data_IF_686718234562
#
_entry.id   IF_686718234562
#
_cell.length_a   1.000
_cell.length_b   1.000
_cell.length_c   1.000
_cell.angle_alpha   90.00
_cell.angle_beta   90.00
_cell.angle_gamma   90.00
#
_symmetry.space_group_name_H-M   'P 1'
#
loop_
_entity.id
_entity.type
_entity.pdbx_description
1 polymer ?
#
# COMPACT_ATOMS: atom_id res chain seq x y z
N UNK A 1 -4.46 9.88 -46.18
CA UNK A 1 -5.10 9.77 -44.97
C UNK A 1 -5.17 10.75 -43.73
N UNK A 2 -3.56 11.22 -43.32
CA UNK A 2 -2.87 11.81 -43.14
C UNK A 2 -3.82 13.27 -43.21
N UNK A 3 -3.73 13.60 -44.13
CA UNK A 3 -4.62 15.18 -44.55
C UNK A 3 -6.16 15.17 -44.44
N UNK A 4 -6.73 14.28 -43.89
CA UNK A 4 -8.21 14.42 -43.36
C UNK A 4 -7.74 15.02 -42.07
N UNK A 5 -7.03 14.48 -41.22
CA UNK A 5 -6.76 14.38 -39.75
C UNK A 5 -6.38 16.25 -39.39
N UNK A 6 -5.59 16.57 -40.48
CA UNK A 6 -5.35 18.03 -40.47
C UNK A 6 -6.82 19.17 -40.31
N UNK A 7 -7.82 18.50 -40.68
CA UNK A 7 -9.13 19.07 -41.03
C UNK A 7 -9.47 19.58 -40.11
N UNK A 8 -9.78 20.71 -39.06
CA UNK A 8 -10.22 21.03 -38.37
C UNK A 8 -12.07 21.29 -38.35
N UNK A 9 -12.48 21.21 -39.39
CA UNK A 9 -13.72 21.51 -39.62
C UNK A 9 -14.56 20.16 -38.71
N UNK A 10 -15.33 20.69 -37.53
CA UNK A 10 -16.22 19.51 -37.06
C UNK A 10 -17.82 19.55 -37.68
N UNK A 11 -18.91 18.77 -37.47
CA UNK A 11 -19.86 18.10 -37.86
C UNK A 11 -20.94 19.08 -36.63
N UNK A 12 -22.02 19.11 -37.02
CA UNK A 12 -23.20 19.91 -36.01
C UNK A 12 -23.12 19.55 -34.30
N UNK A 13 -22.30 18.03 -33.70
CA UNK A 13 -22.40 17.23 -32.59
C UNK A 13 -20.92 17.39 -32.34
N UNK A 14 -19.88 18.42 -33.35
CA UNK A 14 -18.95 18.49 -32.38
C UNK A 14 -17.46 17.13 -33.36
N UNK A 15 -18.08 16.32 -34.16
CA UNK A 15 -17.50 15.25 -34.58
C UNK A 15 -16.73 15.23 -35.73
N UNK A 16 -15.39 14.73 -35.98
CA UNK A 16 -14.83 14.60 -37.73
C UNK A 16 -14.53 13.22 -37.83
N UNK A 17 -16.11 12.38 -38.01
CA UNK A 17 -15.85 11.13 -38.83
C UNK A 17 -15.03 10.87 -40.00
N UNK A 18 -14.65 11.75 -40.37
CA UNK A 18 -13.51 11.27 -41.49
C UNK A 18 -12.00 11.76 -40.77
N UNK A 19 -11.88 12.11 -40.10
CA UNK A 19 -10.43 11.74 -39.53
C UNK A 19 -10.67 10.69 -38.34
N UNK A 20 -11.24 10.21 -37.27
CA UNK A 20 -11.36 9.26 -37.21
C UNK A 20 -10.99 7.85 -38.13
N UNK A 21 -11.80 8.14 -38.88
CA UNK A 21 -11.86 7.16 -39.94
C UNK A 21 -10.28 6.82 -40.83
N UNK A 22 -9.87 8.00 -40.85
CA UNK A 22 -8.14 8.03 -41.14
C UNK A 22 -7.17 7.16 -40.29
N UNK A 23 -7.53 7.94 -39.45
CA UNK A 23 -6.49 7.44 -38.05
C UNK A 23 -6.36 5.60 -37.90
N UNK A 24 -7.79 4.94 -37.75
CA UNK A 24 -8.53 3.68 -37.55
C UNK A 24 -7.99 2.93 -38.90
N UNK A 25 -8.04 3.93 -40.42
CA UNK A 25 -7.43 2.87 -41.14
C UNK A 25 -6.18 2.84 -41.60
N UNK A 26 -5.09 3.72 -40.79
CA UNK A 26 -4.01 3.81 -40.95
C UNK A 26 -3.68 2.79 -39.68
N UNK A 27 -3.89 3.25 -38.53
CA UNK A 27 -3.33 1.94 -37.39
C UNK A 27 -3.94 0.38 -38.26
N UNK A 28 -5.32 0.34 -38.91
CA UNK A 28 -5.13 -1.32 -39.62
C UNK A 28 -4.04 -1.79 -40.26
N UNK A 29 -3.59 -0.45 -41.33
CA UNK A 29 -3.27 -0.99 -42.31
C UNK A 29 -1.56 -0.88 -41.88
N UNK A 30 -1.13 -0.09 -40.45
CA UNK A 30 0.27 -0.59 -40.24
C UNK A 30 0.83 -2.11 -39.49
N UNK A 31 -0.98 -2.16 -38.71
CA UNK A 31 -0.66 -3.46 -38.19
C UNK A 31 -0.67 -4.63 -38.95
N UNK A 32 -1.18 -4.58 -40.27
CA UNK A 32 -0.70 -4.89 -41.73
C UNK A 32 0.40 -5.95 -42.28
N UNK A 33 1.62 -4.62 -41.20
CA UNK A 33 2.61 -4.90 -42.06
C UNK A 33 3.03 -3.78 -42.78
N UNK A 34 2.41 -2.84 -43.29
CA UNK A 34 2.81 -1.37 -43.87
C UNK A 34 3.56 -0.61 -43.29
N UNK A 35 4.41 -0.58 -43.73
CA UNK A 35 5.97 0.42 -43.54
C UNK A 35 5.20 2.16 -43.69
N UNK A 36 4.90 2.05 -44.75
CA UNK A 36 4.24 3.59 -44.93
C UNK A 36 3.20 3.97 -44.29
N UNK A 37 2.42 3.09 -43.85
CA UNK A 37 1.24 3.02 -42.80
C UNK A 37 1.44 3.65 -41.71
N UNK A 38 2.14 3.05 -41.23
CA UNK A 38 3.26 3.16 -39.94
C UNK A 38 3.46 4.48 -39.78
N UNK A 39 4.66 5.18 -40.50
CA UNK A 39 4.65 6.42 -40.84
C UNK A 39 3.77 7.54 -40.60
N UNK A 40 2.96 7.31 -41.69
CA UNK A 40 1.69 8.26 -41.99
C UNK A 40 0.79 7.94 -40.89
N UNK A 41 0.87 6.90 -39.63
CA UNK A 41 -0.15 6.92 -38.72
C UNK A 41 0.59 7.55 -37.29
N UNK A 42 1.94 7.69 -37.28
CA UNK A 42 2.74 8.90 -36.66
C UNK A 42 2.06 10.07 -36.44
N UNK A 43 2.28 10.35 -37.95
CA UNK A 43 1.95 11.70 -38.44
C UNK A 43 1.05 12.08 -37.85
N UNK A 44 -0.20 11.32 -38.01
CA UNK A 44 -1.94 10.80 -38.19
C UNK A 44 -2.16 11.50 -36.39
N UNK A 45 -1.31 10.72 -35.68
CA UNK A 45 -1.29 10.89 -34.28
C UNK A 45 -1.05 12.02 -33.86
N UNK A 46 0.06 12.51 -33.63
CA UNK A 46 0.53 13.77 -33.73
C UNK A 46 -0.48 15.16 -34.54
N UNK A 47 -1.18 15.07 -35.32
CA UNK A 47 -2.06 15.94 -35.71
C UNK A 47 -3.06 15.66 -34.75
N UNK A 48 -3.78 14.40 -34.43
CA UNK A 48 -4.79 14.02 -33.54
C UNK A 48 -4.92 14.42 -32.28
N UNK A 49 -3.55 14.72 -31.53
CA UNK A 49 -3.47 14.95 -30.41
C UNK A 49 -3.85 16.09 -29.79
N UNK A 50 -3.90 17.42 -31.05
CA UNK A 50 -3.84 18.41 -31.17
C UNK A 50 -5.63 19.02 -31.75
N UNK A 51 -6.44 17.80 -32.12
CA UNK A 51 -7.55 18.13 -32.72
C UNK A 51 -8.52 18.66 -31.71
N UNK A 52 -9.84 19.61 -32.17
CA UNK A 52 -10.89 20.40 -32.42
C UNK A 52 -11.76 19.26 -31.10
N UNK A 53 -11.84 17.79 -31.83
CA UNK A 53 -13.05 17.28 -31.58
C UNK A 53 -12.19 16.01 -30.63
N UNK A 54 -12.65 16.16 -29.62
CA UNK A 54 -12.40 15.26 -28.71
C UNK A 54 -12.36 13.05 -29.06
N UNK A 55 -13.14 13.19 -30.37
CA UNK A 55 -13.14 11.83 -30.76
C UNK A 55 -11.76 11.03 -31.37
N UNK A 56 -11.76 12.67 -32.23
CA UNK A 56 -10.48 12.23 -33.24
C UNK A 56 -9.35 12.42 -31.94
N UNK A 57 -8.92 13.45 -30.72
CA UNK A 57 -7.89 12.99 -29.54
C UNK A 57 -7.87 11.67 -29.15
N UNK A 58 -9.27 11.14 -28.82
CA UNK A 58 -9.39 10.01 -27.90
C UNK A 58 -8.95 8.39 -29.17
N UNK A 59 -9.16 8.69 -30.33
CA UNK A 59 -8.93 7.64 -31.32
C UNK A 59 -7.10 7.76 -31.68
N UNK A 60 -6.59 9.08 -31.89
CA UNK A 60 -5.09 9.30 -31.71
C UNK A 60 -4.39 8.50 -30.89
N UNK A 61 -5.03 8.58 -29.52
CA UNK A 61 -4.40 8.29 -28.39
C UNK A 61 -4.40 6.57 -28.49
N UNK A 62 -5.67 5.87 -28.84
CA UNK A 62 -5.94 4.94 -28.68
C UNK A 62 -4.88 3.75 -29.89
N UNK A 63 -4.56 4.60 -30.78
CA UNK A 63 -3.53 3.64 -31.38
C UNK A 63 -2.07 4.29 -31.90
N UNK A 64 -2.12 5.84 -31.50
CA UNK A 64 -0.04 5.89 -31.48
C UNK A 64 0.77 5.01 -30.56
N UNK A 65 1.77 5.05 -31.59
CA UNK A 65 2.93 4.25 -31.22
C UNK A 65 3.31 4.59 -29.77
N UNK A 66 3.87 3.56 -29.23
CA UNK A 66 4.43 3.93 -27.56
C UNK A 66 5.43 4.82 -27.48
N UNK A 67 6.42 5.36 -28.39
CA UNK A 67 7.29 6.31 -28.06
C UNK A 67 6.60 7.99 -28.38
N UNK A 68 5.10 7.84 -28.66
CA UNK A 68 4.26 9.28 -28.72
C UNK A 68 3.58 9.40 -27.44
N UNK A 69 3.47 8.15 -26.47
CA UNK A 69 2.37 8.54 -25.63
C UNK A 69 3.40 9.60 -24.64
N UNK A 70 4.45 9.70 -24.83
CA UNK A 70 4.77 11.00 -23.68
C UNK A 70 4.30 12.45 -24.50
N UNK A 71 4.47 12.22 -26.42
CA UNK A 71 4.19 13.51 -26.64
C UNK A 71 2.57 13.78 -26.28
N UNK A 72 1.64 12.70 -26.38
CA UNK A 72 0.64 12.69 -26.03
C UNK A 72 0.64 13.77 -23.95
N UNK A 73 1.29 13.05 -23.60
CA UNK A 73 1.21 14.01 -22.38
C UNK A 73 2.02 15.26 -21.88
N UNK A 74 2.46 15.29 -22.45
CA UNK A 74 3.17 17.12 -23.09
C UNK A 74 2.24 17.55 -23.24
N UNK A 75 1.47 17.01 -24.32
CA UNK A 75 0.34 18.06 -24.75
C UNK A 75 -0.94 18.06 -23.75
N UNK A 76 -0.71 17.42 -22.61
CA UNK A 76 -1.81 17.54 -21.52
C UNK A 76 -3.15 16.51 -21.25
N UNK A 77 -2.99 15.70 -22.13
CA UNK A 77 -4.46 15.21 -22.56
C UNK A 77 -4.74 13.95 -22.00
N UNK A 78 -3.81 13.60 -20.14
CA UNK A 78 -3.88 13.23 -18.78
C UNK A 78 -4.98 14.19 -18.54
N UNK A 79 -5.16 15.53 -18.40
CA UNK A 79 -5.95 16.25 -18.30
C UNK A 79 -7.37 17.24 -19.22
N UNK A 80 -7.71 16.06 -20.10
CA UNK A 80 -8.58 16.21 -21.11
C UNK A 80 -9.59 16.73 -20.76
N UNK A 81 -10.53 17.76 -21.29
CA UNK A 81 -11.77 17.98 -20.90
C UNK A 81 -12.45 16.83 -21.12
N UNK A 82 -12.57 15.94 -22.13
CA UNK A 82 -13.31 14.16 -22.63
C UNK A 82 -12.84 13.67 -21.69
N UNK A 83 -13.38 13.21 -20.43
CA UNK A 83 -13.10 11.60 -19.62
C UNK A 83 -12.83 10.34 -20.64
N UNK A 84 -13.38 10.66 -21.76
CA UNK A 84 -13.11 9.47 -22.32
C UNK A 84 -11.38 9.46 -22.85
N UNK A 85 -10.95 10.41 -23.54
CA UNK A 85 -9.80 10.63 -23.92
C UNK A 85 -8.80 10.37 -22.32
N UNK A 86 -9.09 10.69 -21.27
CA UNK A 86 -8.05 10.65 -20.02
C UNK A 86 -8.17 8.97 -20.05
N UNK A 87 -9.48 7.89 -19.85
CA UNK A 87 -9.05 6.81 -19.83
C UNK A 87 -8.74 5.96 -20.99
N UNK A 88 -8.84 6.55 -22.29
CA UNK A 88 -8.12 5.95 -23.23
C UNK A 88 -6.51 6.37 -23.14
N UNK A 89 -5.90 7.29 -22.78
CA UNK A 89 -4.68 6.97 -22.25
C UNK A 89 -4.29 6.55 -21.41
N UNK A 90 -4.83 6.76 -20.21
CA UNK A 90 -4.64 5.71 -19.18
C UNK A 90 -4.67 4.07 -19.39
N UNK A 91 -5.29 3.59 -20.49
CA UNK A 91 -5.27 2.36 -20.56
C UNK A 91 -4.18 2.09 -21.62
N UNK A 92 -3.65 2.93 -22.53
CA UNK A 92 -2.31 3.28 -23.03
C UNK A 92 -1.11 2.81 -22.42
N UNK A 93 -1.62 3.57 -21.27
CA UNK A 93 -0.08 3.85 -20.17
C UNK A 93 -0.06 2.18 -19.60
N UNK A 94 -0.94 1.69 -19.21
CA UNK A 94 -1.01 0.33 -18.58
C UNK A 94 -1.00 -0.57 -19.51
N UNK A 95 -0.99 -0.88 -21.06
CA UNK A 95 -0.72 -1.62 -21.57
C UNK A 95 0.79 -1.21 -22.33
N UNK A 96 1.69 0.15 -21.74
CA UNK A 96 2.67 0.08 -22.42
C UNK A 96 3.79 -0.29 -20.53
N UNK A 97 5.25 0.23 -20.89
CA UNK A 97 5.95 0.27 -19.64
C UNK A 97 6.12 1.92 -19.58
N UNK A 98 4.96 1.90 -18.44
CA UNK A 98 4.54 3.25 -17.85
C UNK A 98 5.73 3.90 -17.34
N UNK A 99 6.90 3.43 -16.80
CA UNK A 99 8.04 4.20 -16.30
C UNK A 99 8.53 4.94 -17.19
N UNK A 100 8.78 4.76 -18.22
CA UNK A 100 9.19 5.49 -19.52
C UNK A 100 8.25 6.45 -20.19
N UNK A 101 6.79 6.63 -19.56
CA UNK A 101 5.75 7.52 -20.57
C UNK A 101 5.33 8.57 -19.40
N UNK A 102 5.13 8.11 -18.03
CA UNK A 102 4.79 8.98 -17.19
C UNK A 102 5.29 8.57 -15.76
N UNK A 103 5.81 9.65 -15.19
CA UNK A 103 6.77 9.81 -13.52
C UNK A 103 5.35 9.61 -12.32
N UNK A 104 5.87 8.60 -11.01
CA UNK A 104 4.79 8.31 -10.35
C UNK A 104 4.03 10.05 -9.58
N UNK A 105 5.10 11.29 -9.76
CA UNK A 105 4.38 12.42 -9.76
C UNK A 105 3.65 13.06 -10.74
N UNK A 106 3.79 12.53 -11.90
CA UNK A 106 2.25 12.54 -12.76
C UNK A 106 1.35 11.99 -12.43
N UNK A 107 1.24 10.55 -12.05
CA UNK A 107 0.53 10.37 -11.52
C UNK A 107 -0.08 10.41 -10.94
N UNK A 108 -0.16 10.67 -9.62
CA UNK A 108 -0.69 11.56 -7.99
C UNK A 108 -1.05 12.55 -8.37
N UNK A 109 -0.67 13.27 -9.36
CA UNK A 109 -1.13 14.91 -9.33
C UNK A 109 -2.95 14.43 -10.37
N UNK A 110 -3.10 14.04 -11.39
CA UNK A 110 -4.04 13.15 -11.52
C UNK A 110 -5.46 12.57 -10.06
N UNK A 111 -4.92 12.24 -9.40
CA UNK A 111 -5.65 11.39 -8.67
C UNK A 111 -6.88 12.96 -8.44
N UNK A 112 -6.85 13.95 -7.59
CA UNK A 112 -7.30 15.25 -7.55
C UNK A 112 -9.02 15.10 -8.21
N UNK A 113 -8.36 15.31 -9.43
CA UNK A 113 -9.57 14.90 -11.02
C UNK A 113 -10.34 13.81 -11.01
N UNK A 114 -10.13 12.97 -10.28
CA UNK A 114 -10.68 11.31 -11.05
C UNK A 114 -11.61 10.84 -9.53
N UNK A 115 -10.72 11.07 -8.45
CA UNK A 115 -11.18 10.59 -6.99
C UNK A 115 -12.83 10.20 -6.66
N UNK A 116 -13.75 11.06 -7.94
CA UNK A 116 -14.82 10.44 -8.03
C UNK A 116 -15.42 9.95 -8.87
N UNK A 117 -14.88 9.61 -9.93
CA UNK A 117 -15.39 8.67 -11.26
C UNK A 117 -14.44 7.71 -10.95
N UNK A 118 -15.37 6.15 -10.79
CA UNK A 118 -14.80 4.90 -10.66
C UNK A 118 -13.76 4.26 -11.18
N UNK A 119 -14.41 4.83 -12.87
CA UNK A 119 -13.92 4.47 -14.55
C UNK A 119 -12.41 4.77 -14.49
N UNK A 120 -12.52 6.22 -13.97
CA UNK A 120 -11.04 6.59 -14.21
C UNK A 120 -10.04 6.26 -13.27
N UNK A 121 -10.80 6.11 -11.66
CA UNK A 121 -9.67 5.56 -10.91
C UNK A 121 -9.13 4.16 -11.51
N UNK A 122 -10.16 3.32 -11.70
CA UNK A 122 -9.75 2.07 -12.09
C UNK A 122 -8.93 1.88 -12.96
N UNK A 123 -8.69 2.46 -13.89
CA UNK A 123 -8.02 2.87 -15.55
C UNK A 123 -6.34 3.33 -14.58
N UNK A 124 -6.64 4.45 -14.08
CA UNK A 124 -5.45 4.90 -13.04
C UNK A 124 -4.82 4.03 -12.30
N UNK A 125 -5.66 3.20 -11.77
CA UNK A 125 -4.95 2.13 -11.19
C UNK A 125 -4.61 0.83 -11.67
N UNK A 126 -4.86 0.75 -12.71
CA UNK A 126 -3.76 -0.12 -13.86
C UNK A 126 -2.99 0.01 -14.46
N UNK A 127 -3.08 1.63 -14.93
CA UNK A 127 -1.76 2.46 -15.13
C UNK A 127 -1.00 2.37 -14.33
N UNK A 128 -0.83 2.58 -12.94
CA UNK A 128 -0.04 2.47 -11.41
C UNK A 128 0.64 1.31 -11.56
N UNK A 129 -0.36 0.47 -12.17
CA UNK A 129 0.57 -1.31 -11.35
C UNK A 129 1.56 -1.60 -12.45
N UNK A 130 1.92 -0.86 -13.50
CA UNK A 130 2.80 -1.28 -14.15
C UNK A 130 4.37 -0.76 -13.70
N UNK A 131 4.43 0.40 -12.85
CA UNK A 131 5.31 0.32 -11.64
C UNK A 131 4.83 1.42 -10.17
N UNK A 132 4.12 -0.11 -9.58
CA UNK A 132 3.25 0.29 -7.88
C UNK A 132 4.44 0.71 -7.12
N UNK A 133 5.74 0.54 -7.07
CA UNK A 133 6.28 1.18 -5.95
C UNK A 133 6.73 2.12 -6.47
N UNK A 134 7.24 3.33 -7.49
CA UNK A 134 7.19 4.79 -8.01
C UNK A 134 5.63 5.03 -7.34
N UNK A 135 4.92 4.52 -8.00
CA UNK A 135 3.47 5.31 -7.67
C UNK A 135 2.93 5.61 -6.39
N UNK A 136 3.34 3.90 -5.73
CA UNK A 136 2.84 4.05 -4.16
C UNK A 136 3.93 5.37 -3.28
N UNK A 137 5.62 5.39 -3.73
CA UNK A 137 6.19 5.99 -2.71
C UNK A 137 5.57 7.48 -3.03
N UNK A 138 5.22 8.11 -4.61
CA UNK A 138 5.07 9.46 -4.95
C UNK A 138 3.67 9.69 -4.18
N UNK A 139 2.70 9.13 -4.63
CA UNK A 139 1.27 8.93 -3.46
C UNK A 139 1.71 9.49 -1.81
N UNK A 140 2.62 8.59 -0.92
CA UNK A 140 2.94 8.86 0.33
C UNK A 140 3.60 10.22 0.60
N UNK A 141 3.96 10.72 -0.65
CA UNK A 141 4.99 12.34 -0.54
C UNK A 141 3.54 13.32 -0.71
N UNK A 142 2.64 12.77 -1.37
CA UNK A 142 1.34 13.87 -1.60
C UNK A 142 0.47 14.20 -0.63
N UNK A 143 0.30 15.52 -0.08
CA UNK A 143 -0.13 16.14 0.94
C UNK A 143 -1.99 15.83 0.96
N UNK A 144 -2.41 15.21 -0.47
CA UNK A 144 -3.75 15.08 -0.60
C UNK A 144 -4.05 12.99 0.09
N UNK A 145 -2.51 12.59 0.15
CA UNK A 145 -2.35 11.43 0.81
C UNK A 145 -3.77 10.70 1.43
N UNK A 146 -4.36 11.53 2.01
CA UNK A 146 -5.20 11.08 3.55
C UNK A 146 -6.77 10.88 2.96
N UNK A 147 -7.35 10.92 1.97
CA UNK A 147 -8.43 10.17 1.65
C UNK A 147 -8.90 8.67 1.55
N UNK A 148 -9.72 8.24 1.71
CA UNK A 148 -10.29 6.76 1.95
C UNK A 148 -9.96 6.42 0.49
N UNK A 149 -10.12 7.31 -0.45
CA UNK A 149 -9.92 6.57 -1.56
C UNK A 149 -8.19 5.79 -1.90
N UNK A 150 -8.13 7.25 -2.03
CA UNK A 150 -6.49 7.02 -1.99
C UNK A 150 -5.51 6.07 -1.23
N UNK A 151 -6.21 6.26 -0.23
CA UNK A 151 -5.74 4.83 1.01
C UNK A 151 -6.02 3.16 0.35
N UNK A 152 -7.50 3.64 -0.32
CA UNK A 152 -7.69 1.74 -1.26
C UNK A 152 -6.87 1.74 -2.17
N UNK A 153 -6.49 2.76 -3.00
CA UNK A 153 -5.75 2.53 -4.07
C UNK A 153 -4.29 2.39 -3.89
N UNK A 154 -3.75 2.80 -3.08
CA UNK A 154 -1.92 2.14 -2.22
C UNK A 154 -2.72 1.02 -1.70
N UNK A 155 -3.17 0.48 -1.02
CA UNK A 155 -3.29 -0.92 -0.89
C UNK A 155 -3.45 -1.64 -1.83
N UNK A 156 -4.45 -1.54 -3.41
CA UNK A 156 -4.48 -2.44 -4.31
C UNK A 156 -3.19 -2.70 -4.77
N UNK A 157 -2.46 -1.37 -4.81
CA UNK A 157 -1.28 -1.36 -5.31
C UNK A 157 -0.12 -2.08 -4.45
N UNK A 158 -0.08 -1.95 -3.43
CA UNK A 158 0.48 -2.74 -2.62
C UNK A 158 0.31 -4.10 -2.62
N UNK A 159 -0.53 -4.51 -2.32
CA UNK A 159 -1.30 -5.92 -2.95
C UNK A 159 -0.79 -6.71 -4.22
N UNK A 160 -0.45 -6.08 -5.39
CA UNK A 160 -0.15 -6.30 -6.42
C UNK A 160 0.90 -6.38 -6.36
N UNK A 161 1.86 -5.07 -6.11
CA UNK A 161 3.67 -5.20 -6.53
C UNK A 161 3.89 -6.65 -5.54
N UNK A 162 3.18 -6.78 -4.23
CA UNK A 162 3.72 -7.81 -3.39
C UNK A 162 3.13 -9.60 -4.43
N UNK A 163 2.03 -9.62 -4.89
CA UNK A 163 1.56 -11.02 -5.34
C UNK A 163 2.50 -11.12 -7.13
N UNK A 164 3.06 -10.00 -7.51
CA UNK A 164 3.86 -10.04 -8.76
C UNK A 164 5.28 -10.15 -8.72
N UNK A 165 5.52 -10.50 -7.48
CA UNK A 165 7.37 -11.11 -7.17
C UNK A 165 7.99 -10.03 -7.00
N UNK A 166 8.30 -9.24 -6.04
CA UNK A 166 8.99 -7.88 -5.93
C UNK A 166 10.16 -8.40 -5.80
N UNK A 167 11.17 -7.46 -6.66
CA UNK A 167 12.52 -7.42 -6.63
C UNK A 167 13.25 -6.85 -5.34
N UNK A 168 14.77 -6.84 -4.55
CA UNK A 168 15.06 -6.24 -3.90
C UNK A 168 15.27 -4.72 -4.15
N UNK A 169 14.57 -4.27 -5.56
CA UNK A 169 15.29 -3.05 -5.75
C UNK A 169 13.58 -2.50 -5.79
N UNK A 170 12.86 -3.14 -6.05
CA UNK A 170 11.63 -2.52 -6.53
C UNK A 170 10.94 -2.35 -4.84
N UNK A 171 11.52 -2.78 -3.93
CA UNK A 171 11.67 -3.21 -2.23
C UNK A 171 12.37 -1.54 -1.42
N UNK A 172 13.77 -1.90 -2.25
CA UNK A 172 14.65 -0.24 -1.81
C UNK A 172 13.82 0.50 -1.99
N UNK A 173 13.32 0.65 -3.31
CA UNK A 173 12.30 1.95 -3.70
C UNK A 173 11.16 2.40 -2.44
N UNK A 174 10.83 1.19 -2.17
CA UNK A 174 9.54 1.68 -1.29
C UNK A 174 9.67 2.07 0.15
N UNK A 175 11.24 1.88 0.52
CA UNK A 175 12.02 1.98 1.73
C UNK A 175 12.21 3.56 1.79
N UNK A 176 12.27 4.42 0.70
CA UNK A 176 11.96 5.89 0.68
C UNK A 176 10.60 6.75 1.22
N UNK A 177 9.65 5.86 1.20
CA UNK A 177 8.35 6.08 2.03
C UNK A 177 8.68 6.63 3.58
N UNK A 178 8.32 7.70 3.98
CA UNK A 178 8.26 8.26 5.35
C UNK A 178 7.58 7.19 6.23
N UNK A 179 8.52 6.60 7.26
CA UNK A 179 7.78 5.58 7.59
C UNK A 179 6.46 7.03 9.24
N UNK A 180 6.57 7.95 8.95
CA UNK A 180 5.10 8.80 9.50
C UNK A 180 4.45 9.27 8.57
N UNK A 181 4.99 8.92 6.85
CA UNK A 181 3.24 9.05 6.03
C UNK A 181 2.34 8.72 6.64
N UNK A 182 1.08 9.26 6.30
CA UNK A 182 -0.24 8.98 6.84
C UNK A 182 -1.22 7.64 6.00
N UNK A 183 -0.26 6.98 4.74
CA UNK A 183 -0.04 5.80 4.30
C UNK A 183 0.74 4.71 4.22
N UNK A 184 2.16 5.18 5.43
CA UNK A 184 2.83 4.06 5.58
C UNK A 184 2.17 3.17 6.10
N UNK A 185 1.64 3.04 6.84
CA UNK A 185 0.74 1.38 7.83
C UNK A 185 0.18 0.84 6.80
N UNK A 186 -0.88 1.43 6.07
CA UNK A 186 -1.59 0.79 4.47
C UNK A 186 -0.73 0.03 3.79
N UNK A 187 -0.04 0.98 3.23
CA UNK A 187 0.85 0.47 2.22
C UNK A 187 1.90 -1.04 2.89
N UNK A 188 2.42 -0.58 3.87
CA UNK A 188 3.12 -2.32 4.59
C UNK A 188 2.11 -3.54 4.87
N UNK A 189 0.96 -3.28 5.47
CA UNK A 189 0.26 -3.87 5.74
C UNK A 189 -0.71 -4.93 4.45
N UNK A 190 -0.93 -3.88 3.41
CA UNK A 190 -1.28 -4.42 2.09
C UNK A 190 -0.30 -5.08 1.63
N UNK A 191 0.96 -5.24 1.77
CA UNK A 191 2.10 -5.44 1.09
C UNK A 191 2.41 -6.66 1.78
N UNK A 192 2.53 -6.70 3.27
CA UNK A 192 2.32 -7.88 4.02
C UNK A 192 1.06 -9.29 3.35
N UNK A 193 0.08 -8.63 3.62
CA UNK A 193 -0.94 -9.60 2.99
C UNK A 193 -1.40 -10.19 1.40
N UNK A 194 -0.52 -9.36 0.76
CA UNK A 194 -0.49 -9.83 -0.47
C UNK A 194 0.84 -10.94 -0.93
N UNK A 195 1.63 -10.95 0.63
CA UNK A 195 3.09 -11.52 0.04
C UNK A 195 3.36 -12.93 0.12
N UNK A 196 3.95 -13.73 -1.33
CA UNK A 196 3.49 -14.91 -1.21
C UNK A 196 4.76 -15.47 -0.02
N UNK A 197 4.09 -16.62 0.35
CA UNK A 197 4.60 -17.68 1.68
C UNK A 197 5.96 -17.72 1.25
N UNK A 198 6.51 -18.31 0.00
CA UNK A 198 7.38 -18.77 -0.43
C UNK A 198 7.99 -17.81 -0.78
N UNK A 199 8.11 -16.83 -0.90
CA UNK A 199 8.73 -15.63 -1.08
C UNK A 199 9.82 -15.09 -0.50
N UNK A 200 11.14 -15.24 -0.02
CA UNK A 200 12.31 -14.22 0.58
C UNK A 200 12.94 -13.88 0.03
N UNK A 201 13.40 -12.20 0.27
CA UNK A 201 14.63 -11.28 -0.55
C UNK A 201 15.69 -11.14 0.30
N UNK A 202 16.61 -10.93 -0.46
CA UNK A 202 17.98 -10.76 0.19
C UNK A 202 18.17 -9.26 -0.34
N UNK A 203 17.40 -8.12 1.02
CA UNK A 203 17.94 -6.23 0.55
C UNK A 203 19.65 -6.21 0.51
N UNK A 204 19.84 -5.45 -0.26
CA UNK A 204 21.22 -4.90 -0.08
C UNK A 204 21.55 -4.55 1.43
N UNK A 205 22.88 -4.39 1.56
CA UNK A 205 22.82 -3.37 3.45
C UNK A 205 22.50 -1.95 3.48
N UNK A 206 22.55 -1.11 2.36
CA UNK A 206 22.21 -0.10 2.19
C UNK A 206 20.45 -0.05 2.90
N UNK A 207 19.84 -0.65 2.27
CA UNK A 207 18.43 -1.07 2.71
C UNK A 207 18.14 -1.97 3.59
N UNK A 208 18.78 -2.74 4.09
CA UNK A 208 18.84 -3.02 5.38
C UNK A 208 19.04 -1.94 6.73
N UNK A 209 20.06 -0.98 5.71
CA UNK A 209 19.97 0.13 7.45
C UNK A 209 19.11 1.13 7.43
N UNK A 210 18.45 1.26 6.13
CA UNK A 210 16.97 2.07 6.45
C UNK A 210 16.25 1.61 6.70
N UNK A 211 15.84 -0.10 6.75
CA UNK A 211 14.62 -0.93 7.63
C UNK A 211 15.11 -0.21 9.15
N UNK A 212 16.73 -0.33 9.71
CA UNK A 212 16.75 -0.41 10.68
C UNK A 212 17.14 1.00 11.12
N UNK A 213 17.75 1.91 11.03
CA UNK A 213 17.84 3.58 11.32
C UNK A 213 16.38 4.08 11.05
N UNK A 214 15.34 3.89 9.86
CA UNK A 214 14.52 4.57 9.50
C UNK A 214 13.45 4.23 10.32
N UNK A 215 13.08 2.99 10.02
CA UNK A 215 11.63 2.33 10.32
C UNK A 215 11.97 1.84 11.91
N UNK A 216 12.50 1.52 12.42
CA UNK A 216 12.89 1.09 13.47
C UNK A 216 13.37 2.08 14.57
N UNK A 217 13.51 3.15 14.15
CA UNK A 217 14.32 4.38 15.19
C UNK A 217 13.06 4.56 16.00
N UNK A 218 13.55 5.45 17.16
CA UNK A 218 12.25 6.11 17.93
C UNK A 218 11.49 6.96 17.46
N UNK A 219 11.90 7.66 16.44
CA UNK A 219 11.21 9.17 15.37
C UNK A 219 9.50 8.28 14.87
N UNK A 220 10.00 6.76 14.43
CA UNK A 220 8.84 6.25 13.93
C UNK A 220 7.85 5.66 14.88
N UNK A 221 6.57 6.17 13.88
CA UNK A 221 5.41 5.83 15.25
C UNK A 221 5.55 3.59 15.85
N UNK A 222 5.04 3.53 16.64
CA UNK A 222 4.93 2.00 16.80
C UNK A 222 4.13 1.03 15.83
N UNK A 223 3.02 1.64 14.82
CA UNK A 223 1.99 1.18 14.68
C UNK A 223 3.19 0.64 12.93
N UNK A 224 3.78 2.23 12.51
CA UNK A 224 4.70 1.58 11.68
C UNK A 224 6.22 0.96 11.38
N UNK A 225 6.24 0.49 13.01
CA UNK A 225 7.55 -0.05 13.45
C UNK A 225 6.86 -1.92 13.24
N UNK A 226 5.32 -2.22 13.93
CA UNK A 226 4.74 -3.08 13.46
C UNK A 226 4.08 -3.51 11.98
N UNK A 227 3.84 -2.61 11.31
CA UNK A 227 3.23 -2.79 9.95
C UNK A 227 4.42 -2.95 9.29
N UNK A 228 5.83 -2.65 8.83
CA UNK A 228 7.08 -2.78 8.48
C UNK A 228 7.54 -4.62 8.33
N UNK A 229 7.50 -4.66 10.12
CA UNK A 229 7.79 -6.00 10.69
C UNK A 229 7.10 -6.67 9.89
N UNK A 230 5.68 -6.98 9.44
CA UNK A 230 4.55 -7.96 9.19
C UNK A 230 5.38 -8.12 7.78
N UNK A 231 6.38 -7.62 7.02
CA UNK A 231 6.72 -8.09 5.96
C UNK A 231 8.46 -8.54 5.89
N UNK A 232 9.02 -7.42 6.75
CA UNK A 232 10.56 -7.78 7.03
C UNK A 232 10.86 -8.94 7.53
N UNK A 233 10.76 -9.63 8.10
CA UNK A 233 11.00 -11.06 8.28
C UNK A 233 11.45 -11.67 7.13
N UNK A 234 10.53 -11.39 5.96
CA UNK A 234 10.69 -11.76 4.64
C UNK A 234 12.57 -11.17 3.73
N UNK A 235 12.18 -10.29 4.54
CA UNK A 235 13.58 -9.63 3.71
C UNK A 235 15.39 -9.73 4.11
N UNK A 236 15.42 -11.03 4.58
CA UNK A 236 17.24 -11.19 5.32
C UNK A 236 17.89 -10.14 6.05
N UNK A 237 16.79 -9.19 6.52
CA UNK A 237 17.18 -8.15 7.77
C UNK A 237 18.11 -8.71 8.67
N UNK A 238 19.67 -8.77 8.68
CA UNK A 238 20.66 -8.61 9.87
C UNK A 238 20.22 -8.20 11.29
N UNK A 239 20.04 -9.03 12.17
CA UNK A 239 20.03 -8.74 13.34
C UNK A 239 18.93 -8.39 13.72
N UNK A 240 17.87 -8.34 12.74
CA UNK A 240 16.46 -8.22 12.76
C UNK A 240 15.75 -8.73 14.43
N UNK A 241 15.50 -9.62 14.28
CA UNK A 241 15.08 -10.31 15.69
C UNK A 241 15.53 -9.87 17.35
N UNK A 242 16.92 -9.36 16.82
CA UNK A 242 17.43 -8.66 18.57
C UNK A 242 17.25 -7.69 18.42
N UNK A 243 17.01 -6.66 17.49
CA UNK A 243 16.73 -5.17 17.49
C UNK A 243 15.07 -5.10 18.06
N UNK A 244 14.31 -5.69 17.37
CA UNK A 244 12.80 -5.70 17.72
C UNK A 244 12.96 -6.70 19.16
N UNK A 245 13.63 -7.20 19.56
CA UNK A 245 13.34 -7.87 20.97
C UNK A 245 14.14 -6.78 22.11
N UNK A 246 15.54 -5.44 22.10
CA UNK A 246 15.78 -4.61 22.31
C UNK A 246 14.81 -3.66 22.60
N UNK A 247 14.21 -3.41 21.02
CA UNK A 247 13.06 -1.74 21.38
C UNK A 247 12.00 -2.57 22.02
N UNK A 248 11.40 -4.12 22.16
CA UNK A 248 10.48 -4.99 23.21
C UNK A 248 10.55 -4.52 24.99
N UNK A 249 11.94 -4.89 25.06
CA UNK A 249 12.34 -5.24 26.26
C UNK A 249 12.49 -3.59 27.08
N UNK A 250 12.56 -2.51 26.13
CA UNK A 250 12.60 -1.02 26.74
C UNK A 250 10.84 -0.57 27.11
N UNK A 251 9.90 -1.23 25.85
CA UNK A 251 8.46 -1.21 26.27
C UNK A 251 8.14 -1.56 27.05
N UNK A 252 8.47 -2.62 27.47
CA UNK A 252 8.38 -4.05 28.90
C UNK A 252 8.56 -3.29 30.37
N UNK A 253 10.06 -2.71 29.62
CA UNK A 253 10.45 -2.05 31.51
C UNK A 253 9.40 -0.89 31.70
N UNK A 254 8.99 -0.20 30.63
CA UNK A 254 8.26 1.20 30.81
C UNK A 254 7.19 0.81 31.57
N UNK A 255 6.17 0.05 30.81
CA UNK A 255 5.34 -1.39 30.88
C UNK A 255 4.94 -1.64 32.58
N UNK A 256 6.13 -2.09 33.08
CA UNK A 256 6.27 -2.77 34.37
C UNK A 256 6.82 -1.20 35.15
N UNK A 257 6.85 -0.27 35.24
CA UNK A 257 7.81 0.34 35.90
C UNK A 257 6.81 0.98 36.67
N UNK A 258 6.21 0.54 37.95
CA UNK A 258 5.02 1.08 38.82
C UNK A 258 5.39 2.22 39.24
N UNK A 259 6.56 3.09 39.54
CA UNK A 259 6.90 4.85 39.68
C UNK A 259 6.07 5.38 38.08
N UNK A 260 6.20 5.13 37.16
CA UNK A 260 5.36 5.76 35.49
C UNK A 260 3.81 5.76 35.69
N UNK A 261 3.47 6.97 34.94
CA UNK A 261 1.94 7.31 34.83
C UNK A 261 1.16 5.98 34.46
N UNK A 262 0.31 5.65 34.86
CA UNK A 262 -0.82 4.45 34.38
C UNK A 262 -0.76 4.68 33.15
N UNK A 263 -1.39 5.77 32.19
CA UNK A 263 -1.66 5.59 30.84
C UNK A 263 -0.09 5.28 30.25
N UNK A 264 0.97 5.53 30.65
CA UNK A 264 2.29 5.75 30.04
C UNK A 264 2.42 4.11 29.77
N UNK A 265 2.12 3.37 31.17
CA UNK A 265 2.45 1.87 31.44
C UNK A 265 1.56 1.18 30.29
N UNK A 266 0.27 1.54 30.13
CA UNK A 266 -0.42 0.93 29.25
C UNK A 266 -0.22 1.23 27.76
N UNK A 267 0.41 2.30 27.26
CA UNK A 267 0.32 2.66 26.32
C UNK A 267 1.90 2.05 26.02
N UNK A 268 2.99 1.84 27.01
CA UNK A 268 3.99 0.54 25.90
C UNK A 268 3.40 -0.16 26.73
N UNK A 269 2.69 -1.03 27.05
CA UNK A 269 2.48 -2.54 27.39
C UNK A 269 1.31 -2.80 26.18
N UNK A 270 0.77 -2.12 25.39
CA UNK A 270 -0.02 -1.97 24.17
C UNK A 270 0.94 -2.11 23.12
N UNK A 271 1.94 -1.11 22.93
CA UNK A 271 3.19 -1.07 21.78
C UNK A 271 3.90 -2.10 22.07
N UNK A 272 4.35 -2.80 22.87
CA UNK A 272 5.22 -3.65 23.06
C UNK A 272 4.49 -5.28 22.36
N UNK A 273 3.35 -5.29 23.05
CA UNK A 273 2.49 -6.49 22.19
C UNK A 273 2.26 -6.27 20.52
N UNK A 274 2.21 -4.97 20.39
CA UNK A 274 1.73 -4.61 18.77
C UNK A 274 3.06 -4.95 18.02
N UNK A 275 4.38 -4.59 18.54
CA UNK A 275 5.36 -4.36 17.87
C UNK A 275 6.31 -6.27 17.72
N UNK A 276 6.16 -7.14 19.12
CA UNK A 276 6.19 -8.30 18.69
C UNK A 276 5.43 -9.16 19.03
N UNK A 277 3.90 -9.44 18.01
CA UNK A 277 3.35 -10.05 19.24
C UNK A 277 2.93 -11.86 19.82
N UNK A 278 4.11 -12.30 18.63
CA UNK A 278 4.68 -13.64 18.96
C UNK A 278 5.51 -13.79 20.09
N UNK A 279 6.57 -12.95 20.30
CA UNK A 279 7.62 -12.56 21.53
C UNK A 279 6.97 -13.76 22.73
N UNK A 280 8.08 -14.90 22.96
CA UNK A 280 7.91 -15.06 24.36
C UNK A 280 7.88 -13.89 25.89
N UNK A 281 8.49 -13.18 25.53
CA UNK A 281 8.37 -11.61 26.95
C UNK A 281 7.65 -11.06 26.83
N UNK A 282 6.39 -11.33 26.23
CA UNK A 282 4.80 -11.39 26.57
C UNK A 282 4.63 -12.48 27.79
N UNK A 283 4.86 -13.23 27.95
CA UNK A 283 4.39 -14.57 28.97
C UNK A 283 5.44 -13.84 29.91
N UNK A 284 6.58 -13.52 30.43
CA UNK A 284 7.40 -13.43 31.22
C UNK A 284 6.92 -11.47 32.04
N UNK A 285 6.80 -10.72 30.76
CA UNK A 285 5.98 -9.77 31.49
C UNK A 285 4.32 -10.05 31.96
N UNK A 286 3.44 -10.79 31.27
CA UNK A 286 2.31 -11.06 32.32
C UNK A 286 1.83 -11.18 33.65
N UNK A 287 3.50 -11.90 33.99
CA UNK A 287 2.90 -12.36 35.41
C UNK A 287 3.59 -10.81 36.45
N UNK A 288 4.42 -10.36 35.94
CA UNK A 288 5.05 -9.17 36.41
C UNK A 288 3.80 -8.11 36.31
N UNK A 289 3.43 -8.02 35.13
CA UNK A 289 2.53 -6.98 34.80
C UNK A 289 1.22 -7.11 35.87
N UNK A 290 0.57 -8.22 35.60
CA UNK A 290 -1.13 -8.59 36.91
C UNK A 290 -0.54 -9.36 37.83
N UNK A 291 -0.13 -8.01 38.82
CA UNK A 291 -0.47 -8.17 40.28
C UNK A 291 -1.58 -8.20 41.09
N UNK A 292 -1.67 -8.18 42.23
CA UNK A 292 -2.94 -8.84 43.33
C UNK A 292 -3.24 -6.53 43.53
N UNK A 293 -2.26 -5.62 43.05
CA UNK A 293 -2.42 -4.63 43.48
C UNK A 293 -2.65 -3.87 42.50
N UNK A 294 -3.21 -4.57 41.13
CA UNK A 294 -3.25 -3.80 40.06
C UNK A 294 -4.36 -3.51 39.91
N UNK A 295 -5.21 -2.04 40.16
CA UNK A 295 -6.32 -1.42 39.66
C UNK A 295 -7.31 -2.11 38.83
N UNK A 296 -8.41 -2.78 38.89
CA UNK A 296 -9.56 -3.31 37.85
C UNK A 296 -9.65 -2.49 36.44
N UNK A 297 -9.39 -1.20 36.30
CA UNK A 297 -9.58 -0.65 35.68
C UNK A 297 -8.68 -0.49 34.57
N UNK A 298 -7.47 -0.84 35.16
CA UNK A 298 -5.96 -0.63 34.69
C UNK A 298 -5.70 -2.29 33.72
N UNK A 299 -5.91 -3.28 34.57
CA UNK A 299 -5.91 -4.52 34.41
C UNK A 299 -6.94 -4.84 32.95
N UNK A 300 -8.15 -4.38 33.14
CA UNK A 300 -9.30 -4.45 31.96
C UNK A 300 -8.45 -3.85 30.47
N UNK A 301 -7.84 -2.91 30.58
CA UNK A 301 -7.59 -2.30 29.51
C UNK A 301 -6.00 -2.97 29.03
N UNK A 302 -5.03 -3.18 29.91
CA UNK A 302 -3.80 -4.37 29.12
C UNK A 302 -4.25 -5.80 29.20
N UNK A 303 -5.81 -6.41 29.13
CA UNK A 303 -5.65 -7.35 29.42
C UNK A 303 -6.44 -6.99 27.42
N UNK A 304 -7.06 -6.13 27.03
CA UNK A 304 -7.71 -6.08 25.38
C UNK A 304 -6.84 -5.92 24.56
N UNK A 305 -4.98 -5.32 25.12
CA UNK A 305 -4.27 -5.38 24.53
C UNK A 305 -3.87 -6.82 23.84
N UNK A 306 -3.87 -7.64 24.93
CA UNK A 306 -3.73 -9.10 24.49
C UNK A 306 -4.37 -9.58 23.26
N UNK A 307 -5.11 -9.30 22.91
CA UNK A 307 -6.05 -9.50 21.95
C UNK A 307 -5.17 -10.05 20.66
N UNK A 308 -4.11 -8.74 20.65
CA UNK A 308 -2.98 -8.70 19.62
C UNK A 308 -1.81 -9.44 19.61
N UNK A 309 -2.05 -10.47 21.43
CA UNK A 309 -0.89 -11.08 21.61
C UNK A 309 -0.89 -12.81 20.58
N UNK A 310 -0.19 -13.01 19.74
CA UNK A 310 0.00 -14.81 19.13
C UNK A 310 1.37 -15.56 19.84
N UNK A 311 1.68 -15.43 21.16
CA UNK A 311 2.10 -16.25 21.60
C UNK A 311 2.19 -17.44 22.07
N UNK A 312 2.78 -18.63 21.83
CA UNK A 312 2.23 -19.74 22.31
C UNK A 312 2.05 -19.90 24.14
N UNK A 313 1.30 -20.54 24.61
CA UNK A 313 1.09 -20.92 26.11
C UNK A 313 0.23 -19.78 26.82
N UNK A 314 -0.01 -18.71 25.55
CA UNK A 314 -0.49 -17.71 26.26
C UNK A 314 -2.17 -17.75 27.25
N UNK A 315 -2.75 -18.87 27.07
CA UNK A 315 -3.82 -19.23 27.28
C UNK A 315 -3.61 -19.83 28.90
N UNK A 316 -2.62 -20.72 28.92
CA UNK A 316 -2.37 -21.29 30.03
C UNK A 316 -1.81 -20.34 31.35
N UNK A 317 -1.03 -19.36 31.00
CA UNK A 317 -0.70 -18.27 31.71
C UNK A 317 -1.56 -17.59 32.30
N UNK A 318 -2.69 -16.92 30.97
CA UNK A 318 -4.38 -16.40 31.71
C UNK A 318 -5.00 -17.44 32.54
N UNK A 319 -4.90 -18.55 32.20
CA UNK A 319 -5.61 -18.98 33.74
C UNK A 319 -5.13 -19.33 34.69
N UNK A 320 -3.89 -19.76 34.61
CA UNK A 320 -2.95 -19.13 36.06
C UNK A 320 -3.09 -18.09 36.88
N UNK A 321 -2.71 -16.94 36.02
CA UNK A 321 -2.96 -16.05 36.70
C UNK A 321 -4.62 -15.42 37.05
N UNK A 322 -5.75 -15.78 36.30
CA UNK A 322 -7.20 -16.32 36.64
C UNK A 322 -7.40 -16.33 38.43
N UNK A 323 -6.14 -17.56 38.89
CA UNK A 323 -6.58 -17.41 40.27
C UNK A 323 -6.15 -16.62 41.10
N UNK A 324 -5.11 -15.79 40.96
CA UNK A 324 -4.84 -15.00 41.51
C UNK A 324 -5.24 -13.32 41.70
N UNK A 325 -5.94 -13.58 40.68
CA UNK A 325 -6.62 -12.03 40.41
C UNK A 325 -8.04 -11.99 40.54
N UNK A 326 -8.46 -10.72 40.90
CA UNK A 326 -9.93 -10.24 41.34
C UNK A 326 -10.81 -10.79 40.89
N UNK A 327 -12.18 -11.02 41.06
CA UNK A 327 -13.35 -11.40 40.16
C UNK A 327 -13.67 -10.93 39.00
N UNK A 328 -13.14 -9.61 39.18
CA UNK A 328 -13.48 -8.79 37.93
C UNK A 328 -12.74 -8.73 37.02
N UNK A 329 -11.20 -9.08 37.08
CA UNK A 329 -10.17 -9.21 35.99
C UNK A 329 -10.25 -11.11 35.71
N UNK A 330 -10.67 -11.50 36.50
CA UNK A 330 -10.94 -12.94 36.12
C UNK A 330 -12.24 -13.49 35.31
N UNK A 331 -13.03 -12.69 35.08
CA UNK A 331 -14.03 -12.69 33.96
C UNK A 331 -13.67 -12.05 33.14
N UNK A 332 -13.07 -10.86 33.18
CA UNK A 332 -12.44 -10.59 31.47
C UNK A 332 -11.28 -11.43 31.01
N UNK A 333 -10.15 -12.29 31.66
CA UNK A 333 -9.61 -13.45 31.14
C UNK A 333 -10.32 -14.35 30.50
N UNK A 334 -11.20 -14.88 31.15
CA UNK A 334 -12.17 -15.33 30.27
C UNK A 334 -13.16 -15.05 29.10
N UNK A 335 -13.50 -14.07 29.08
CA UNK A 335 -13.88 -13.03 27.99
C UNK A 335 -13.05 -13.28 26.82
N UNK A 336 -11.89 -12.90 27.27
CA UNK A 336 -10.21 -12.78 26.09
C UNK A 336 -10.43 -14.30 25.40
N UNK A 337 -10.09 -14.92 26.19
CA UNK A 337 -10.16 -16.45 26.15
C UNK A 337 -11.31 -17.01 25.41
N UNK A 338 -12.45 -16.25 25.82
CA UNK A 338 -14.00 -16.66 24.53
C UNK A 338 -13.80 -16.22 23.30
N UNK A 339 -13.43 -14.75 23.27
CA UNK A 339 -13.16 -13.68 22.32
C UNK A 339 -12.22 -14.48 20.83
N UNK A 340 -11.20 -15.30 20.99
CA UNK A 340 -10.61 -15.62 20.51
C UNK A 340 -10.15 -17.22 20.14
N UNK A 341 -10.80 -17.51 18.57
CA UNK A 341 -11.03 -18.82 18.23
C UNK A 341 -10.06 -19.74 18.47
N UNK A 342 -8.14 -19.22 18.43
CA UNK A 342 -7.57 -20.30 18.78
C UNK A 342 -7.64 -20.87 20.20
N UNK A 343 -7.83 -20.47 21.14
CA UNK A 343 -8.27 -20.58 22.70
C UNK A 343 -8.97 -20.95 23.17
N UNK A 344 -10.39 -21.15 22.20
CA UNK A 344 -11.55 -22.16 22.65
C UNK A 344 -11.22 -23.18 23.16
N UNK A 345 -10.36 -24.19 22.76
CA UNK A 345 -9.77 -25.54 22.95
C UNK A 345 -9.65 -25.62 24.30
N UNK A 346 -8.17 -25.19 24.42
CA UNK A 346 -7.95 -24.86 25.94
C UNK A 346 -8.78 -24.89 27.14
N UNK A 347 -9.80 -23.53 26.52
CA UNK A 347 -10.69 -23.15 27.45
C UNK A 347 -11.31 -24.21 28.27
N UNK A 348 -12.04 -25.46 26.66
CA UNK A 348 -12.68 -26.48 27.32
C UNK A 348 -12.26 -27.12 27.89
N UNK A 349 -10.83 -27.36 27.32
CA UNK A 349 -9.85 -28.81 28.47
C UNK A 349 -9.67 -27.98 29.96
N UNK A 350 -9.35 -26.84 30.21
CA UNK A 350 -9.12 -26.58 31.49
C UNK A 350 -10.63 -26.36 32.34
N UNK A 351 -12.07 -26.43 31.98
CA UNK A 351 -13.11 -26.31 32.79
C UNK A 351 -13.22 -27.79 32.79
N UNK A 352 -12.85 -29.27 32.43
CA UNK A 352 -13.55 -30.15 31.63
C UNK A 352 -12.97 -31.07 33.09
#
# INVERSE_FOLDING_TARGET
LTALVKQAEVDEIGLCPAAMHAIWTLAGLADSGSVAASDALAAACELGFKHVSSPVRNAAVGVCNQDQLAAAIDLGLQTDVDPKVRLTLLLRIADSDAASVIDGNGLVKLLPSIQTDDVLLDAWTSAASTDPAVAIVAMTKSEQSSTATNAKAASVLAEHLARSRPSAEQISQLLQIDPNAKLAVTVWESLAKGWPRDLTILLPASSQKLVRERFLSDQASVESKAAILSVADKWSVENLADIVGEIQGELLTTALNEGAATDERLSAWDQSIRLAPTSPKILDALEEFFTPQLSPATGVEALRSLQNARVDGLSESLLGLRTSLGPKLGSEVLTLLLSRSETTESLLDAIT
#
